data_IF_468549554676
#
_entry.id   IF_468549554676
#
_cell.length_a   1.000
_cell.length_b   1.000
_cell.length_c   1.000
_cell.angle_alpha   90.00
_cell.angle_beta   90.00
_cell.angle_gamma   90.00
#
_symmetry.space_group_name_H-M   'P 1'
#
loop_
_entity.id
_entity.type
_entity.pdbx_description
1 polymer ?
#
# COMPACT_ATOMS: atom_id res chain seq x y z
N UNK A 1 6.51 24.54 3.11
CA UNK A 1 6.04 23.68 2.88
C UNK A 1 5.34 22.35 3.07
N UNK A 2 4.01 21.73 3.05
CA UNK A 2 3.78 21.26 4.16
C UNK A 2 4.13 19.53 3.26
N UNK A 3 4.52 19.00 4.02
CA UNK A 3 4.72 17.37 4.31
C UNK A 3 3.65 17.36 4.42
N UNK A 4 3.30 16.74 3.49
CA UNK A 4 1.78 16.09 3.11
C UNK A 4 2.33 14.21 3.85
N UNK A 5 2.66 14.08 4.61
CA UNK A 5 3.28 13.01 5.24
C UNK A 5 2.37 12.34 4.85
N UNK A 6 2.22 11.08 4.18
CA UNK A 6 1.59 10.12 3.83
C UNK A 6 1.46 8.98 5.40
N UNK A 7 -0.01 8.93 5.78
CA UNK A 7 -0.33 7.94 7.02
C UNK A 7 -1.26 7.12 6.35
N UNK A 8 -0.93 6.02 7.14
CA UNK A 8 -1.59 4.78 6.84
C UNK A 8 -2.60 4.70 7.76
N UNK A 9 -3.07 5.56 8.32
CA UNK A 9 -3.90 5.82 9.30
C UNK A 9 -4.79 6.50 8.38
N UNK A 10 -6.42 6.37 8.90
CA UNK A 10 -7.25 7.13 8.33
C UNK A 10 -7.41 8.78 9.01
N UNK A 11 -7.68 9.81 8.21
CA UNK A 11 -7.09 10.97 8.83
C UNK A 11 -8.50 11.28 9.27
N UNK A 12 -10.15 10.72 9.60
CA UNK A 12 -10.98 10.57 10.37
C UNK A 12 -11.40 10.10 11.69
N UNK A 13 -10.69 9.38 11.75
CA UNK A 13 -10.81 8.34 13.24
C UNK A 13 -9.81 7.50 13.62
N UNK A 14 -8.62 7.91 12.67
CA UNK A 14 -7.52 7.55 13.00
C UNK A 14 -7.39 5.88 12.84
N UNK A 15 -8.45 4.97 12.60
CA UNK A 15 -9.02 3.40 12.00
C UNK A 15 -7.42 3.31 11.24
N UNK A 16 -6.75 1.80 11.32
CA UNK A 16 -5.81 1.84 10.45
C UNK A 16 -6.51 0.59 9.56
N UNK A 17 -7.61 0.35 9.72
CA UNK A 17 -8.25 -0.75 8.89
C UNK A 17 -9.06 -0.25 7.72
N UNK A 18 -9.14 -1.07 6.46
CA UNK A 18 -9.30 -0.72 5.43
C UNK A 18 -10.49 -1.79 5.19
N UNK A 19 -11.77 -1.27 3.63
CA UNK A 19 -11.91 -2.47 3.47
C UNK A 19 -11.26 -2.17 2.02
N UNK A 20 -10.92 -3.59 1.94
CA UNK A 20 -10.55 -3.59 0.24
C UNK A 20 -11.40 -3.96 -0.78
N UNK A 21 -11.46 -3.23 -1.94
CA UNK A 21 -12.47 -3.95 -2.66
C UNK A 21 -12.48 -5.46 -2.98
N UNK A 22 -13.69 -6.01 -3.06
CA UNK A 22 -14.15 -7.68 -3.69
C UNK A 22 -13.15 -7.98 -4.84
N UNK A 23 -13.66 -7.17 -5.84
CA UNK A 23 -13.32 -7.15 -7.32
C UNK A 23 -13.04 -5.75 -8.24
N UNK A 24 -12.37 -6.34 -9.62
CA UNK A 24 -11.86 -4.86 -10.17
C UNK A 24 -11.04 -3.81 -9.47
N UNK A 25 -9.92 -3.87 -9.43
CA UNK A 25 -8.66 -3.68 -8.33
C UNK A 25 -8.39 -2.53 -9.45
N UNK A 26 -8.51 -2.20 -10.51
CA UNK A 26 -8.25 -1.34 -11.35
C UNK A 26 -8.75 -0.06 -11.15
N UNK A 27 -10.69 0.11 -11.11
CA UNK A 27 -11.48 0.82 -10.63
C UNK A 27 -12.50 0.96 -9.35
N UNK A 28 -11.67 0.05 -8.43
CA UNK A 28 -12.94 0.16 -7.16
C UNK A 28 -11.75 1.39 -5.65
N UNK A 29 -12.66 1.93 -5.56
CA UNK A 29 -12.30 2.67 -4.27
C UNK A 29 -11.80 1.75 -3.13
N UNK A 30 -11.14 2.61 -2.22
CA UNK A 30 -10.66 1.34 -0.67
C UNK A 30 -11.58 2.69 0.62
N UNK A 31 -11.91 2.35 1.42
CA UNK A 31 -12.75 2.93 2.25
C UNK A 31 -12.07 2.69 3.46
N UNK A 32 -12.31 3.42 4.71
CA UNK A 32 -11.83 3.17 5.92
C UNK A 32 -13.01 2.18 6.05
N UNK A 33 -12.78 1.02 7.34
CA UNK A 33 -13.81 0.13 7.54
C UNK A 33 -14.42 0.35 8.86
N UNK A 34 -14.55 1.66 9.76
CA UNK A 34 -15.21 2.27 10.81
C UNK A 34 -15.76 3.41 10.03
N UNK A 35 -15.48 4.34 10.21
CA UNK A 35 -15.83 5.35 9.64
C UNK A 35 -16.69 5.75 8.07
N UNK A 36 -16.38 5.03 7.50
CA UNK A 36 -16.45 4.78 5.20
C UNK A 36 -15.76 6.10 4.65
N UNK A 37 -14.86 6.75 5.38
CA UNK A 37 -13.83 7.24 4.64
C UNK A 37 -13.10 7.08 3.31
N UNK A 38 -13.15 7.36 1.88
CA UNK A 38 -12.84 7.39 0.80
C UNK A 38 -11.47 7.37 0.70
N UNK A 39 -10.42 6.69 0.64
CA UNK A 39 -8.66 7.01 0.47
C UNK A 39 -8.65 7.46 -1.27
N UNK A 40 -9.77 6.95 -1.43
CA UNK A 40 -9.42 6.51 -3.62
C UNK A 40 -9.57 5.60 -3.87
N UNK A 41 -8.91 5.71 -5.84
CA UNK A 41 -8.26 4.18 -6.05
C UNK A 41 -7.72 3.43 -5.31
N UNK A 42 -7.81 2.12 -5.29
CA UNK A 42 -6.54 1.27 -4.92
C UNK A 42 -5.44 0.86 -5.56
N UNK A 43 -5.15 1.21 -6.61
CA UNK A 43 -3.89 1.57 -7.42
C UNK A 43 -2.95 2.70 -6.77
N UNK A 44 -3.60 3.78 -6.65
CA UNK A 44 -3.19 5.19 -6.21
C UNK A 44 -2.72 4.78 -4.67
N UNK A 45 -3.35 4.21 -4.09
CA UNK A 45 -3.28 3.54 -2.63
C UNK A 45 -1.61 3.50 -2.51
N UNK A 46 -1.50 1.97 -3.24
CA UNK A 46 -1.01 1.22 -3.61
C UNK A 46 0.52 1.55 -4.06
N UNK A 47 0.32 2.73 -5.27
CA UNK A 47 1.61 3.24 -5.38
C UNK A 47 1.96 5.02 -4.59
N UNK A 48 0.96 4.82 -3.69
CA UNK A 48 1.42 5.94 -2.43
C UNK A 48 2.00 5.06 -1.35
N UNK A 49 1.81 3.89 -1.08
CA UNK A 49 2.13 3.16 -0.15
C UNK A 49 4.13 2.86 -0.36
N UNK A 50 3.91 2.68 -1.68
CA UNK A 50 5.50 2.18 -2.66
C UNK A 50 6.45 3.43 -2.29
N UNK A 51 5.85 4.30 -2.32
CA UNK A 51 6.66 5.68 -2.17
C UNK A 51 7.09 5.77 -1.65
N UNK A 52 5.90 5.88 -0.43
CA UNK A 52 6.30 6.37 1.15
C UNK A 52 7.44 4.96 1.97
N UNK A 53 7.36 3.76 1.38
CA UNK A 53 8.76 2.84 2.25
C UNK A 53 9.98 3.16 1.16
N UNK A 54 9.63 3.34 0.06
CA UNK A 54 11.00 3.78 -1.02
C UNK A 54 11.71 5.04 -0.48
N UNK A 55 10.38 5.70 -0.20
CA UNK A 55 11.49 7.24 1.17
C UNK A 55 12.01 6.94 2.36
N UNK A 56 11.20 6.07 3.52
CA UNK A 56 11.87 5.30 4.18
C UNK A 56 12.81 4.42 4.37
N UNK A 57 13.28 3.75 3.13
CA UNK A 57 14.10 2.99 3.61
C UNK A 57 15.31 3.50 2.81
N UNK A 58 15.41 5.02 1.74
CA UNK A 58 16.20 5.56 1.69
C UNK A 58 16.87 6.30 2.70
N UNK A 59 15.79 6.66 3.81
CA UNK A 59 16.57 7.42 4.89
C UNK A 59 17.19 6.71 5.68
N UNK A 60 16.65 5.35 6.05
CA UNK A 60 17.50 4.43 6.57
C UNK A 60 18.61 3.58 5.77
N UNK A 61 18.94 4.15 4.55
CA UNK A 61 20.27 3.76 4.56
C UNK A 61 20.00 1.92 3.39
N UNK A 62 18.79 1.89 3.58
CA UNK A 62 18.65 0.39 3.21
C UNK A 62 18.89 0.54 1.45
N UNK A 63 19.40 -0.47 0.55
CA UNK A 63 19.26 -0.72 -0.40
C UNK A 63 17.77 -0.90 -0.53
N UNK A 64 16.87 -0.87 -1.73
CA UNK A 64 15.64 -0.78 -2.36
C UNK A 64 15.41 -2.47 -2.63
N UNK A 65 14.25 -2.57 -1.77
CA UNK A 65 13.98 -3.90 -1.60
C UNK A 65 13.95 -4.55 -3.20
N UNK A 66 14.50 -5.37 -3.35
CA UNK A 66 14.29 -6.15 -4.57
C UNK A 66 12.99 -6.65 -4.88
N UNK A 67 11.73 -5.78 -4.98
CA UNK A 67 10.81 -6.75 -5.47
C UNK A 67 10.55 -7.29 -7.14
N UNK A 68 11.40 -8.24 -7.43
CA UNK A 68 10.82 -9.31 -8.45
C UNK A 68 11.68 -10.59 -8.38
N UNK A 69 11.06 -11.47 -7.13
CA UNK A 69 11.49 -12.69 -7.66
C UNK A 69 9.76 -13.56 -7.40
N UNK A 70 9.60 -13.67 -8.49
CA UNK A 70 8.46 -14.95 -8.69
C UNK A 70 8.72 -16.12 -7.82
N UNK A 71 7.74 -16.82 -6.86
CA UNK A 71 8.28 -17.47 -6.13
C UNK A 71 8.94 -19.32 -7.02
N UNK A 72 10.24 -19.39 -7.03
CA UNK A 72 10.72 -20.24 -7.80
C UNK A 72 9.78 -21.91 -7.92
N UNK A 73 9.57 -21.58 -8.70
CA UNK A 73 9.20 -23.42 -9.35
C UNK A 73 9.49 -23.70 -8.69
N UNK A 74 8.92 -24.40 -7.54
CA UNK A 74 9.46 -26.04 -7.03
C UNK A 74 9.54 -27.19 -7.93
N UNK A 75 11.12 -27.01 -8.33
CA UNK A 75 11.61 -27.92 -9.20
C UNK A 75 11.85 -29.41 -8.33
N UNK A 76 10.37 -29.73 -9.01
CA UNK A 76 9.89 -31.80 -8.61
C UNK A 76 11.05 -32.39 -9.33
N UNK A 77 12.44 -32.80 -9.17
CA UNK A 77 13.17 -33.37 -10.30
C UNK A 77 13.01 -35.04 -9.58
N UNK A 78 11.96 -35.76 -9.62
CA UNK A 78 12.30 -37.43 -9.21
C UNK A 78 11.43 -38.35 -10.34
#
# INVERSE_FOLDING_TARGET
>A
MTNNHFSPECPKCSSRLKRLPATRRDKAHVYCMDCGHDFGRYEYIVERYRQELETLEAKLGLPPSKADEPPLAASHTS
#
